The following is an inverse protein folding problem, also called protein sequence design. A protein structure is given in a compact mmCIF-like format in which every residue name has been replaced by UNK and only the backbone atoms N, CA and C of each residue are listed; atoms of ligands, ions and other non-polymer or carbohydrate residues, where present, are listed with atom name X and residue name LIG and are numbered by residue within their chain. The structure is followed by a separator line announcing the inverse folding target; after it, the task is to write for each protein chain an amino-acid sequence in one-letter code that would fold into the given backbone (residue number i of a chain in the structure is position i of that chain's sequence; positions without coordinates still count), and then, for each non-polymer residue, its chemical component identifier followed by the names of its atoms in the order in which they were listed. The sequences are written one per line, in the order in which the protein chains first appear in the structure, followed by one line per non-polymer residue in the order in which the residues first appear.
data_IF_350543496837
#
_entry.id   IF_350543496837
#
_cell.length_a   1.000
_cell.length_b   1.000
_cell.length_c   1.000
_cell.angle_alpha   90.00
_cell.angle_beta   90.00
_cell.angle_gamma   90.00
#
_symmetry.space_group_name_H-M   'P 1'
#
loop_
_entity.id
_entity.type
_entity.pdbx_description
1 polymer ?
#
# COMPACT_ATOMS: atom_id res chain seq x y z
N UNK A 1 0.04 20.52 -11.40
CA UNK A 1 -0.29 19.34 -11.01
C UNK A 1 -0.67 18.29 -12.12
N UNK A 2 -0.55 17.47 -12.75
CA UNK A 2 -1.23 16.80 -14.01
C UNK A 2 -1.62 15.32 -13.49
N UNK A 3 -1.46 15.11 -12.28
CA UNK A 3 -2.26 13.58 -11.98
C UNK A 3 -3.19 14.12 -10.98
N UNK A 4 -3.72 15.17 -10.14
CA UNK A 4 -4.85 15.07 -9.40
C UNK A 4 -5.41 16.53 -10.39
N UNK A 5 -6.32 16.49 -10.97
CA UNK A 5 -6.90 17.57 -11.57
C UNK A 5 -7.86 18.40 -10.44
N UNK A 6 -8.50 18.96 -10.85
CA UNK A 6 -9.54 20.00 -9.98
C UNK A 6 -11.06 19.34 -9.88
N UNK A 7 -11.17 18.15 -10.84
CA UNK A 7 -12.27 18.07 -11.34
C UNK A 7 -12.26 16.33 -10.00
N UNK A 8 -11.33 15.80 -10.09
CA UNK A 8 -10.55 14.59 -8.98
C UNK A 8 -10.81 15.10 -7.41
N UNK A 9 -10.09 16.24 -7.42
CA UNK A 9 -9.98 16.90 -6.50
C UNK A 9 -11.39 17.46 -5.63
N UNK A 10 -12.16 17.62 -6.57
CA UNK A 10 -13.61 17.81 -5.88
C UNK A 10 -14.67 16.45 -5.78
N UNK A 11 -14.52 15.44 -5.86
CA UNK A 11 -14.71 14.17 -5.11
C UNK A 11 -14.28 13.73 -4.09
N UNK A 12 -12.81 13.88 -3.73
CA UNK A 12 -12.61 13.80 -2.48
C UNK A 12 -13.07 14.80 -1.35
N UNK A 13 -13.25 16.08 -2.19
CA UNK A 13 -13.54 17.43 -1.02
C UNK A 13 -15.27 17.20 -0.80
N UNK A 14 -16.27 16.72 -1.52
CA UNK A 14 -17.46 15.86 -1.66
C UNK A 14 -17.44 14.78 -1.09
N UNK A 15 -16.91 14.16 -0.95
CA UNK A 15 -16.81 13.03 0.19
C UNK A 15 -16.52 12.78 1.59
N UNK A 16 -15.07 13.58 1.60
CA UNK A 16 -15.27 14.40 3.04
C UNK A 16 -16.01 15.02 3.61
N UNK A 17 -16.34 15.74 2.66
CA UNK A 17 -17.74 17.17 3.58
C UNK A 17 -18.69 16.05 3.65
N UNK A 18 -19.41 15.56 2.83
CA UNK A 18 -20.75 14.35 3.39
C UNK A 18 -20.19 13.37 4.50
N UNK A 19 -19.42 12.67 4.18
CA UNK A 19 -18.82 11.52 5.65
C UNK A 19 -18.20 11.99 6.85
N UNK A 20 -17.38 12.81 6.56
CA UNK A 20 -16.19 13.28 7.66
C UNK A 20 -15.01 12.57 8.00
N UNK A 21 -14.29 12.97 8.76
CA UNK A 21 -12.81 12.26 8.93
C UNK A 21 -12.90 11.46 10.24
N UNK A 22 -13.98 11.69 10.80
CA UNK A 22 -13.98 10.38 11.87
C UNK A 22 -13.55 8.66 11.34
N UNK A 23 -14.53 8.19 10.78
CA UNK A 23 -14.82 6.97 10.16
C UNK A 23 -13.19 6.51 9.85
N UNK A 24 -12.07 7.64 8.49
CA UNK A 24 -10.64 7.14 8.55
C UNK A 24 -9.84 7.36 9.47
N UNK A 25 -10.05 8.25 10.66
CA UNK A 25 -9.44 8.44 12.10
C UNK A 25 -9.20 7.65 12.71
N UNK A 26 -10.62 6.64 12.92
CA UNK A 26 -10.77 5.75 13.79
C UNK A 26 -9.95 4.48 13.87
N UNK A 27 -9.26 4.17 12.44
CA UNK A 27 -8.38 2.92 12.37
C UNK A 27 -7.14 3.54 12.48
N UNK A 28 -6.73 5.08 12.79
CA UNK A 28 -5.73 5.53 13.68
C UNK A 28 -5.55 5.05 15.17
N UNK A 29 -6.89 4.98 15.29
CA UNK A 29 -7.17 5.28 16.85
C UNK A 29 -7.19 3.64 17.49
N UNK A 30 -7.50 2.93 16.16
CA UNK A 30 -7.70 1.41 17.13
C UNK A 30 -6.47 0.61 15.98
N UNK A 31 -5.31 1.45 15.69
CA UNK A 31 -4.14 0.47 15.37
C UNK A 31 -3.44 -0.22 16.27
N UNK A 32 -3.32 -0.11 17.55
CA UNK A 32 -3.02 -1.23 18.53
C UNK A 32 -3.96 -2.03 19.32
N UNK A 33 -5.10 -1.82 19.03
CA UNK A 33 -6.49 -2.79 19.08
C UNK A 33 -6.18 -4.13 18.07
N UNK A 34 -6.40 -5.30 18.42
CA UNK A 34 -5.70 -6.54 18.01
C UNK A 34 -4.30 -6.95 18.03
N UNK A 35 -3.72 -6.73 18.41
CA UNK A 35 -2.80 -6.61 18.29
C UNK A 35 -1.98 -7.98 18.80
N UNK A 36 -2.66 -8.07 20.22
CA UNK A 36 -2.48 -9.26 21.57
C UNK A 36 -3.28 -10.57 20.74
N UNK A 37 -4.32 -10.33 20.10
CA UNK A 37 -5.27 -11.23 18.73
C UNK A 37 -4.29 -11.65 17.76
N UNK A 38 -3.34 -11.02 17.16
CA UNK A 38 -2.60 -11.42 15.92
C UNK A 38 -1.38 -12.09 16.07
N UNK A 39 -0.92 -12.26 17.77
CA UNK A 39 -0.37 -13.35 18.40
C UNK A 39 -0.07 -14.72 17.98
N UNK A 40 -1.41 -14.94 17.57
CA UNK A 40 -1.41 -16.49 17.19
C UNK A 40 -0.98 -16.70 16.09
N UNK A 41 -0.75 -15.44 15.36
CA UNK A 41 0.32 -15.80 14.04
C UNK A 41 1.51 -15.62 13.81
N UNK A 42 2.44 -15.42 15.03
CA UNK A 42 3.55 -14.91 15.66
C UNK A 42 4.05 -16.15 14.82
N UNK A 43 5.36 -15.96 14.25
CA UNK A 43 5.96 -17.04 13.18
C UNK A 43 5.54 -17.53 12.05
N UNK A 44 4.17 -17.45 11.83
CA UNK A 44 3.68 -17.77 10.69
C UNK A 44 4.47 -16.64 9.75
N UNK A 45 4.11 -17.54 8.05
CA UNK A 45 4.47 -16.55 6.87
C UNK A 45 3.26 -16.73 6.39
N UNK A 46 3.42 -15.37 5.42
CA UNK A 46 2.26 -15.64 4.17
C UNK A 46 2.63 -16.43 3.01
N UNK A 47 1.65 -17.12 3.36
CA UNK A 47 2.30 -18.15 1.52
C UNK A 47 1.79 -17.60 0.25
N UNK A 48 0.91 -16.68 0.51
CA UNK A 48 0.35 -16.62 -0.92
C UNK A 48 1.22 -15.99 -1.86
N UNK A 49 0.98 -15.43 -3.20
CA UNK A 49 1.83 -15.03 -4.25
C UNK A 49 1.66 -13.44 -3.23
N UNK A 50 2.41 -13.04 -3.50
CA UNK A 50 2.74 -11.08 -2.98
C UNK A 50 3.43 -10.39 -4.12
N UNK A 51 2.96 -9.08 -3.78
CA UNK A 51 3.55 -8.39 -4.35
C UNK A 51 3.52 -6.38 -3.47
N UNK A 52 4.41 -6.35 -3.79
CA UNK A 52 4.69 -4.87 -3.12
C UNK A 52 5.26 -3.68 -3.96
N UNK A 53 4.11 -2.51 -4.09
CA UNK A 53 4.88 -1.49 -5.12
C UNK A 53 4.47 0.18 -4.08
N UNK A 54 4.98 0.66 -4.21
CA UNK A 54 5.59 1.69 -3.84
C UNK A 54 5.84 3.47 -4.57
N UNK A 55 5.83 4.52 -4.37
CA UNK A 55 6.05 5.55 -5.33
C UNK A 55 7.84 5.24 -4.90
N UNK A 56 8.99 5.96 -5.67
CA UNK A 56 10.22 5.87 -5.19
C UNK A 56 10.45 7.07 -4.19
N UNK A 57 9.56 8.30 -4.12
CA UNK A 57 9.30 9.28 -3.26
C UNK A 57 8.46 9.56 -1.95
N UNK A 58 8.24 7.83 -1.65
CA UNK A 58 7.09 7.69 -0.84
C UNK A 58 7.89 7.19 0.50
N UNK A 59 7.54 7.85 1.31
CA UNK A 59 8.33 8.08 3.06
C UNK A 59 7.36 6.60 3.24
N UNK A 60 6.57 6.24 3.22
CA UNK A 60 5.51 5.01 3.45
C UNK A 60 6.49 3.91 3.87
N UNK A 61 7.35 3.68 2.63
CA UNK A 61 8.33 2.33 2.72
C UNK A 61 9.36 1.95 3.44
N UNK A 62 9.76 3.47 4.60
CA UNK A 62 10.48 3.96 5.56
C UNK A 62 10.21 3.47 6.75
N UNK A 63 9.15 3.95 7.32
CA UNK A 63 8.43 4.60 8.28
C UNK A 63 8.64 3.27 9.50
N UNK A 64 9.18 2.22 9.28
CA UNK A 64 9.91 0.96 10.12
C UNK A 64 11.03 0.45 9.19
N UNK A 65 12.05 0.86 10.03
CA UNK A 65 13.60 0.34 9.43
C UNK A 65 13.52 -0.90 9.37
N UNK A 66 14.12 -1.39 8.30
CA UNK A 66 13.76 -2.92 7.96
C UNK A 66 12.66 -3.49 7.52
N UNK A 67 11.50 -3.00 7.70
CA UNK A 67 10.49 -3.58 7.55
C UNK A 67 9.96 -4.44 5.84
N UNK A 68 10.66 -3.65 4.78
CA UNK A 68 10.55 -4.67 3.47
C UNK A 68 11.31 -5.31 3.20
N UNK A 69 12.70 -5.52 3.95
CA UNK A 69 13.85 -6.41 4.46
C UNK A 69 13.10 -7.78 5.41
N UNK A 70 12.58 -7.03 6.18
CA UNK A 70 11.78 -7.94 6.97
C UNK A 70 10.24 -9.33 6.38
N UNK A 71 10.03 -8.35 5.18
CA UNK A 71 8.72 -8.62 4.41
C UNK A 71 9.37 -9.61 3.40
N UNK A 72 10.68 -8.88 2.89
CA UNK A 72 11.38 -9.65 1.76
C UNK A 72 11.75 -11.36 2.11
N UNK A 73 12.91 -11.35 3.08
CA UNK A 73 13.48 -12.16 3.38
C UNK A 73 13.03 -13.04 4.52
N UNK A 74 11.65 -12.90 5.14
CA UNK A 74 11.21 -13.71 6.16
C UNK A 74 9.55 -13.89 6.43
N UNK A 75 8.94 -12.76 5.98
CA UNK A 75 7.44 -12.72 6.20
C UNK A 75 6.45 -13.45 5.09
N UNK A 76 7.30 -13.11 3.87
CA UNK A 76 6.78 -13.85 2.29
C UNK A 76 7.02 -14.62 1.96
N UNK A 77 6.50 -16.00 1.85
CA UNK A 77 7.37 -16.76 0.98
C UNK A 77 7.52 -17.01 -0.19
N UNK A 78 6.53 -16.48 -1.22
CA UNK A 78 6.07 -16.05 -2.17
C UNK A 78 6.01 -14.67 -2.76
N UNK A 79 7.03 -13.42 -2.61
CA UNK A 79 7.31 -12.62 -2.70
C UNK A 79 7.69 -12.12 -4.00
N UNK A 80 6.81 -12.09 -5.02
CA UNK A 80 7.42 -11.76 -6.43
C UNK A 80 8.14 -10.78 -6.96
N UNK A 81 7.85 -9.40 -6.52
CA UNK A 81 8.51 -8.41 -6.33
C UNK A 81 8.61 -7.14 -5.44
N UNK A 82 8.97 -6.39 -5.30
CA UNK A 82 9.41 -4.98 -4.55
C UNK A 82 9.80 -4.18 -5.93
N UNK A 83 8.78 -3.33 -5.85
CA UNK A 83 8.65 -2.13 -7.07
C UNK A 83 8.28 -1.06 -6.44
N UNK A 84 9.76 -0.13 -6.86
CA UNK A 84 9.62 1.23 -6.43
C UNK A 84 9.28 2.08 -7.40
N UNK A 85 8.73 2.51 -7.70
CA UNK A 85 8.04 3.55 -9.16
C UNK A 85 8.30 5.01 -9.35
N UNK A 86 9.37 5.08 -10.14
CA UNK A 86 10.02 6.04 -10.19
C UNK A 86 9.37 7.41 -10.69
N UNK A 87 9.49 8.62 -10.15
CA UNK A 87 8.10 9.79 -10.30
C UNK A 87 6.87 9.66 -9.64
N UNK A 88 6.66 8.70 -8.66
CA UNK A 88 5.81 8.85 -7.93
C UNK A 88 6.15 9.14 -6.59
N UNK A 89 4.97 9.73 -5.49
CA UNK A 89 5.33 9.12 -4.20
C UNK A 89 4.35 8.47 -3.61
N UNK A 90 3.54 9.06 -2.81
CA UNK A 90 3.22 8.32 -1.71
C UNK A 90 1.77 7.65 -2.82
N UNK A 91 1.02 8.41 -3.35
CA UNK A 91 -0.46 7.73 -4.22
C UNK A 91 -0.10 7.46 -5.09
N UNK A 92 1.00 6.72 -5.22
CA UNK A 92 1.59 5.65 -6.98
C UNK A 92 0.40 5.35 -7.56
N UNK A 93 -0.55 4.69 -7.45
CA UNK A 93 -1.46 3.99 -8.49
C UNK A 93 -1.94 5.86 -9.47
N UNK A 94 -2.41 7.02 -8.63
CA UNK A 94 -2.42 8.39 -9.32
C UNK A 94 -1.90 9.03 -9.90
N UNK A 95 -0.22 8.69 -9.33
CA UNK A 95 0.77 9.42 -9.87
C UNK A 95 1.45 9.00 -11.20
N UNK A 96 1.64 7.52 -11.00
CA UNK A 96 2.06 6.64 -12.03
C UNK A 96 0.95 5.40 -12.24
N UNK A 97 -0.05 5.72 -13.04
CA UNK A 97 -1.11 4.98 -13.07
C UNK A 97 -0.95 3.72 -13.93
N UNK A 98 -0.34 4.03 -15.24
CA UNK A 98 -0.37 3.41 -16.01
C UNK A 98 1.05 2.12 -15.86
N UNK A 99 2.14 2.53 -15.21
CA UNK A 99 3.27 1.95 -14.94
C UNK A 99 3.01 0.79 -13.64
N UNK A 100 1.47 1.37 -12.36
CA UNK A 100 1.05 0.37 -11.50
C UNK A 100 0.22 -0.53 -12.04
N UNK A 101 -0.62 0.07 -13.15
CA UNK A 101 -1.14 -1.06 -14.17
C UNK A 101 -0.84 -2.03 -14.67
N UNK A 102 0.47 -1.82 -14.90
CA UNK A 102 1.26 -2.99 -15.85
C UNK A 102 1.67 -3.66 -14.92
N UNK A 103 2.24 -3.35 -13.81
CA UNK A 103 2.78 -4.58 -12.62
C UNK A 103 1.71 -5.11 -12.18
N UNK A 104 0.79 -4.82 -11.40
CA UNK A 104 -0.31 -5.62 -11.55
C UNK A 104 -0.87 -6.35 -12.24
N UNK A 105 -1.10 -5.79 -13.72
CA UNK A 105 -0.95 -6.93 -14.88
C UNK A 105 -0.27 -8.12 -15.18
N UNK A 106 0.80 -7.59 -14.73
CA UNK A 106 1.67 -9.12 -15.08
C UNK A 106 2.04 -9.84 -13.65
N UNK A 107 1.96 -9.07 -12.68
CA UNK A 107 2.15 -10.26 -11.83
C UNK A 107 0.38 -11.10 -11.26
N UNK A 108 -0.61 -10.71 -12.00
CA UNK A 108 -1.87 -11.32 -11.90
C UNK A 108 -2.01 -12.63 -13.10
N UNK A 109 -1.28 -12.33 -13.94
CA UNK A 109 -0.69 -13.00 -15.42
C UNK A 109 -0.46 -13.66 -15.05
N UNK A 110 1.08 -14.04 -13.63
CA UNK A 110 1.52 -14.75 -13.65
C UNK A 110 1.31 -16.01 -12.16
N UNK A 111 0.07 -15.23 -11.82
CA UNK A 111 -0.36 -16.16 -10.43
C UNK A 111 -1.30 -16.98 -11.70
N UNK A 112 -1.23 -18.64 -11.47
CA UNK A 112 -1.76 -19.99 -11.84
C UNK A 112 -3.02 -20.49 -10.36
#
# INVERSE_FOLDING_TARGET
NAWLTEAELAVYAEEFGRTGFQGGLQWYRAGGQGIAEMEVYAGRHIEQPSLFIAGASDWGAYQSPGALERMHDHACTDLRGIHLVEGAGHWVQQEQPEATAQLLLEFLGAIR
#
